data_IF_100090622374
#
_entry.id   IF_100090622374
#
_cell.length_a   1.000
_cell.length_b   1.000
_cell.length_c   1.000
_cell.angle_alpha   90.00
_cell.angle_beta   90.00
_cell.angle_gamma   90.00
#
_symmetry.space_group_name_H-M   'P 1'
#
loop_
_entity.id
_entity.type
_entity.pdbx_description
1 polymer ?
#
# COMPACT_ATOMS: atom_id res chain seq x y z
N UNK A 1 -5.72 15.02 9.77
CA UNK A 1 -5.67 14.92 8.41
C UNK A 1 -6.09 13.70 7.90
N UNK A 2 -6.29 13.70 6.68
CA UNK A 2 -7.20 12.42 6.00
C UNK A 2 -7.22 12.12 4.88
N UNK A 3 -6.63 11.73 3.79
CA UNK A 3 -6.19 11.92 3.03
C UNK A 3 -5.72 12.60 1.98
N UNK A 4 -4.64 13.50 2.53
CA UNK A 4 -3.82 14.44 2.01
C UNK A 4 -2.55 14.51 1.18
N UNK A 5 -2.18 12.47 0.95
CA UNK A 5 -1.41 12.26 0.29
C UNK A 5 -0.28 12.63 1.29
N UNK A 6 0.92 13.36 0.28
CA UNK A 6 2.36 13.47 0.62
C UNK A 6 2.45 14.59 1.64
N UNK A 7 1.55 15.50 1.83
CA UNK A 7 1.33 16.33 3.20
C UNK A 7 0.98 15.50 4.20
N UNK A 8 0.38 14.65 4.29
CA UNK A 8 -0.28 13.59 5.39
C UNK A 8 1.03 12.34 5.50
N UNK A 9 1.59 12.42 4.48
CA UNK A 9 3.15 11.59 4.42
C UNK A 9 3.96 12.03 5.62
N UNK A 10 4.08 13.16 5.21
CA UNK A 10 5.07 13.92 6.83
C UNK A 10 5.03 14.55 7.77
N UNK A 11 3.35 14.29 7.61
CA UNK A 11 2.91 13.97 9.42
C UNK A 11 3.00 12.85 10.25
N UNK A 12 2.83 12.07 9.28
CA UNK A 12 3.00 10.68 9.90
C UNK A 12 4.87 10.15 10.18
N UNK A 13 5.39 10.38 9.18
CA UNK A 13 6.38 10.68 9.15
C UNK A 13 7.14 11.42 10.98
N UNK A 14 6.58 12.47 11.27
CA UNK A 14 6.54 13.16 12.45
C UNK A 14 6.05 12.49 13.71
N UNK A 15 4.47 12.06 13.60
CA UNK A 15 4.22 11.35 14.59
C UNK A 15 4.85 10.67 15.00
N UNK A 16 5.43 9.21 14.14
CA UNK A 16 6.46 7.86 14.01
C UNK A 16 7.86 8.65 14.84
N UNK A 17 8.54 9.27 14.05
CA UNK A 17 9.60 10.06 15.36
C UNK A 17 9.12 9.84 16.72
N UNK A 18 7.98 11.17 16.78
CA UNK A 18 7.72 11.53 17.88
C UNK A 18 7.27 10.26 19.13
N UNK A 19 7.11 8.93 18.75
CA UNK A 19 6.76 7.82 19.36
C UNK A 19 7.99 6.79 19.25
N UNK A 20 9.29 7.55 18.87
CA UNK A 20 10.50 6.81 18.87
C UNK A 20 11.23 5.54 17.98
N UNK A 21 10.10 6.02 16.57
CA UNK A 21 10.61 5.12 15.55
C UNK A 21 11.57 6.19 14.70
N UNK A 22 12.75 4.91 14.49
CA UNK A 22 13.99 5.16 13.30
C UNK A 22 13.87 5.14 12.29
N UNK A 23 13.00 4.42 11.77
CA UNK A 23 12.96 4.24 10.41
C UNK A 23 11.08 4.44 10.22
N UNK A 24 10.94 4.97 8.92
CA UNK A 24 8.99 5.11 8.56
C UNK A 24 9.07 4.76 6.80
N UNK A 25 8.45 3.71 6.80
CA UNK A 25 8.07 3.19 5.78
C UNK A 25 7.16 3.64 4.54
N UNK A 26 7.37 4.09 4.08
CA UNK A 26 6.41 4.85 2.81
C UNK A 26 5.75 4.13 1.15
N UNK A 27 5.16 3.57 1.10
CA UNK A 27 3.96 3.13 0.78
C UNK A 27 3.89 3.86 -0.32
N UNK A 28 3.31 2.49 -1.85
CA UNK A 28 2.72 2.85 -3.25
C UNK A 28 1.35 4.21 -2.75
N UNK A 29 1.02 4.73 -3.58
CA UNK A 29 0.05 5.83 -2.76
C UNK A 29 -0.40 6.11 -1.86
N UNK A 30 0.71 6.65 -0.75
CA UNK A 30 1.02 6.76 0.73
C UNK A 30 -0.47 7.56 1.30
N UNK A 31 -1.19 7.38 1.66
CA UNK A 31 -2.67 8.43 2.36
C UNK A 31 -3.14 8.99 0.82
N UNK A 32 -3.17 8.86 -0.20
CA UNK A 32 -3.72 9.74 -1.59
C UNK A 32 -4.71 8.90 -1.50
N UNK A 33 -5.81 10.06 -2.41
CA UNK A 33 -7.39 9.61 -2.81
C UNK A 33 -7.31 9.71 -3.78
N UNK A 34 -8.32 8.89 -4.42
CA UNK A 34 -8.15 9.33 -6.69
C UNK A 34 -7.63 8.98 -6.99
N UNK A 35 -7.04 10.16 -8.09
CA UNK A 35 -5.75 10.20 -8.54
C UNK A 35 -5.01 11.91 -8.66
N UNK A 36 -5.72 12.56 -7.45
CA UNK A 36 -4.77 13.74 -7.38
C UNK A 36 -3.28 13.67 -7.02
N UNK A 37 -2.73 12.50 -6.47
CA UNK A 37 -1.13 12.11 -6.20
C UNK A 37 -0.86 11.58 -7.07
N UNK A 38 0.67 11.48 -7.51
CA UNK A 38 0.88 10.18 -8.04
C UNK A 38 1.67 8.98 -7.07
N UNK A 39 1.91 8.05 -8.01
CA UNK A 39 1.80 7.15 -7.08
C UNK A 39 2.86 6.65 -5.85
N UNK A 40 3.84 7.98 -6.09
CA UNK A 40 5.35 7.99 -5.27
C UNK A 40 5.61 9.37 -4.80
N UNK A 41 4.66 10.42 -5.21
CA UNK A 41 4.90 11.75 -4.78
C UNK A 41 5.09 11.55 -3.61
N UNK A 42 4.68 11.14 -2.90
CA UNK A 42 4.37 10.99 -0.95
C UNK A 42 6.33 10.54 -0.52
N UNK A 43 6.65 9.40 -1.35
CA UNK A 43 8.06 9.12 -0.89
C UNK A 43 9.07 9.95 -1.69
N UNK A 44 8.75 10.43 -2.37
CA UNK A 44 9.57 11.70 -2.98
C UNK A 44 9.80 12.68 -2.14
N UNK A 45 8.69 13.44 -1.65
CA UNK A 45 8.68 14.44 -0.59
C UNK A 45 8.81 14.25 0.83
N UNK A 46 8.89 13.16 1.02
CA UNK A 46 9.00 12.28 2.64
C UNK A 46 10.98 12.42 2.38
N UNK A 47 11.78 11.63 1.45
CA UNK A 47 13.13 11.60 0.81
C UNK A 47 13.73 13.50 0.98
N UNK A 48 12.89 14.32 0.38
CA UNK A 48 13.21 15.41 0.37
C UNK A 48 13.34 16.17 1.55
N UNK A 49 12.82 15.47 2.47
CA UNK A 49 12.39 16.33 4.11
C UNK A 49 13.43 15.42 4.71
N UNK A 50 13.81 14.28 4.77
CA UNK A 50 14.32 13.20 5.49
C UNK A 50 15.07 13.39 6.61
N UNK A 51 15.88 14.60 6.45
CA UNK A 51 17.42 15.24 7.33
C UNK A 51 16.22 16.05 8.57
N UNK A 52 15.14 16.73 7.94
CA UNK A 52 14.54 17.78 9.35
C UNK A 52 13.56 16.76 9.33
N UNK A 53 12.86 16.06 9.23
CA UNK A 53 12.18 15.30 9.71
C UNK A 53 12.65 14.34 10.94
N UNK A 54 14.30 13.94 10.62
CA UNK A 54 15.17 13.26 11.58
C UNK A 54 14.57 11.68 11.67
N UNK A 55 13.98 11.17 11.00
CA UNK A 55 13.30 9.73 10.72
C UNK A 55 13.91 9.33 9.70
N UNK A 56 14.24 7.91 9.02
CA UNK A 56 15.19 7.35 8.19
C UNK A 56 13.73 6.39 7.46
N UNK A 57 13.84 7.48 5.84
CA UNK A 57 12.65 6.97 5.00
C UNK A 57 12.77 5.58 4.52
N UNK A 58 12.50 4.74 4.20
CA UNK A 58 12.20 3.21 3.55
C UNK A 58 10.76 3.17 2.46
N UNK A 59 11.09 3.43 1.38
CA UNK A 59 10.55 3.51 0.57
C UNK A 59 10.54 1.99 -0.28
N UNK A 60 9.18 1.81 -0.74
CA UNK A 60 9.04 0.62 -1.35
C UNK A 60 7.61 0.63 -2.21
N UNK A 61 7.98 -0.26 -3.41
CA UNK A 61 7.31 -0.20 -5.01
C UNK A 61 6.15 -1.18 -4.17
N UNK A 62 5.07 -0.77 -5.04
CA UNK A 62 3.78 -1.38 -5.14
C UNK A 62 3.63 -2.95 -5.65
N UNK A 63 3.31 -3.90 -4.89
CA UNK A 63 3.77 -5.50 -5.08
C UNK A 63 2.70 -5.86 -6.35
N UNK A 64 2.81 -7.04 -7.43
CA UNK A 64 2.21 -7.20 -8.08
C UNK A 64 2.02 -8.92 -8.18
N UNK A 65 1.22 -9.51 -8.16
CA UNK A 65 0.97 -11.11 -8.96
C UNK A 65 1.98 -10.77 -10.55
N UNK A 66 2.50 -11.86 -10.66
CA UNK A 66 3.19 -12.12 -12.11
C UNK A 66 2.33 -13.35 -12.46
N UNK A 67 1.97 -13.65 -13.36
CA UNK A 67 1.41 -15.06 -14.27
C UNK A 67 2.28 -15.41 -14.42
N UNK A 68 3.27 -15.21 -14.97
CA UNK A 68 4.61 -15.93 -15.29
C UNK A 68 5.43 -16.31 -13.77
N UNK A 69 5.53 -16.00 -13.28
CA UNK A 69 6.53 -16.19 -11.79
C UNK A 69 5.54 -17.01 -11.14
N UNK A 70 4.05 -16.75 -11.16
CA UNK A 70 3.23 -17.26 -9.97
C UNK A 70 3.31 -16.79 -8.62
N UNK A 71 3.94 -15.75 -8.44
CA UNK A 71 4.28 -15.11 -6.89
C UNK A 71 3.54 -13.88 -7.05
N UNK A 72 3.36 -13.02 -5.87
CA UNK A 72 3.79 -11.55 -5.63
C UNK A 72 5.15 -11.19 -5.80
N UNK A 73 5.33 -10.06 -6.52
CA UNK A 73 6.77 -9.46 -6.74
C UNK A 73 6.60 -7.97 -6.65
N UNK A 74 7.80 -7.44 -7.12
CA UNK A 74 7.94 -6.46 -7.71
C UNK A 74 8.73 -5.86 -8.75
N UNK A 75 8.79 -4.50 -9.18
CA UNK A 75 9.49 -4.30 -10.32
C UNK A 75 10.54 -4.68 -10.26
N UNK A 76 11.18 -4.00 -8.74
CA UNK A 76 12.72 -4.37 -8.71
C UNK A 76 13.02 -5.93 -8.89
N UNK A 77 11.85 -6.94 -8.74
CA UNK A 77 12.63 -8.29 -8.52
C UNK A 77 12.52 -9.08 -9.96
N UNK A 78 10.88 -8.59 -10.43
CA UNK A 78 10.68 -9.58 -12.27
C UNK A 78 9.91 -8.01 -12.97
N UNK A 79 10.67 -8.04 -13.71
CA UNK A 79 10.72 -6.66 -14.92
C UNK A 79 9.79 -7.25 -16.13
N UNK A 80 8.84 -8.69 -16.13
CA UNK A 80 7.95 -8.65 -16.84
C UNK A 80 6.62 -8.23 -16.21
N UNK A 81 6.24 -7.25 -16.90
CA UNK A 81 5.34 -6.08 -16.51
C UNK A 81 4.16 -6.65 -17.38
N UNK A 82 4.40 -7.23 -18.30
CA UNK A 82 3.13 -7.67 -19.07
C UNK A 82 2.26 -8.85 -18.68
N UNK A 83 2.84 -9.19 -17.29
CA UNK A 83 2.41 -10.55 -16.95
C UNK A 83 1.69 -9.98 -15.55
N UNK A 84 1.78 -8.43 -15.37
CA UNK A 84 1.13 -8.00 -14.34
C UNK A 84 -0.01 -8.21 -13.80
N UNK A 85 -0.26 -8.79 -12.64
CA UNK A 85 -1.85 -8.30 -11.84
C UNK A 85 -1.72 -7.55 -10.63
N UNK A 86 -2.47 -6.23 -10.67
CA UNK A 86 -2.54 -5.44 -9.61
C UNK A 86 -3.17 -6.13 -8.65
N UNK A 87 -1.99 -6.14 -7.72
CA UNK A 87 -3.14 -6.04 -5.65
C UNK A 87 -3.60 -4.95 -5.51
N UNK A 88 -5.33 -4.96 -5.61
CA UNK A 88 -5.67 -3.75 -5.59
C UNK A 88 -6.48 -3.95 -3.80
N UNK A 89 -6.14 -3.25 -2.69
CA UNK A 89 -7.23 -3.21 -1.77
C UNK A 89 -8.87 -2.72 -1.96
N UNK A 90 -8.55 -1.68 -2.90
CA UNK A 90 -10.17 -1.21 -3.53
C UNK A 90 -10.47 -2.36 -4.26
N UNK A 91 -10.25 -3.09 -5.01
CA UNK A 91 -10.77 -4.82 -5.46
C UNK A 91 -11.13 -5.54 -4.89
N UNK A 92 -10.69 -5.69 -3.32
CA UNK A 92 -10.52 -6.86 -2.66
C UNK A 92 -11.74 -6.38 -1.96
N UNK A 93 -12.11 -4.97 -1.43
CA UNK A 93 -12.68 -4.31 -0.48
C UNK A 93 -14.18 -4.71 -1.17
N UNK A 94 -14.47 -4.29 -2.54
CA UNK A 94 -15.74 -4.25 -3.03
C UNK A 94 -16.09 -5.33 -3.55
N UNK A 95 -15.35 -6.61 -3.34
CA UNK A 95 -15.36 -8.02 -3.64
C UNK A 95 -16.08 -8.70 -2.47
N UNK A 96 -15.14 -7.91 -1.21
CA UNK A 96 -15.88 -8.87 0.34
C UNK A 96 -17.59 -8.43 0.19
N UNK A 97 -17.46 -6.88 0.19
CA UNK A 97 -19.01 -6.52 -0.07
C UNK A 97 -19.93 -6.67 -0.22
N UNK A 98 -19.60 -6.78 -1.73
CA UNK A 98 -20.35 -7.53 -2.62
C UNK A 98 -20.58 -9.01 -2.70
N UNK A 99 -19.85 -9.81 -1.93
CA UNK A 99 -19.64 -11.26 -1.83
C UNK A 99 -19.24 -11.97 -3.26
N UNK A 100 -18.27 -11.04 -4.02
CA UNK A 100 -17.82 -11.83 -4.55
C UNK A 100 -16.39 -12.69 -4.52
N UNK A 101 -16.33 -13.43 -5.29
CA UNK A 101 -15.19 -14.64 -4.92
C UNK A 101 -13.56 -14.15 -5.17
N UNK A 102 -12.56 -14.41 -4.18
CA UNK A 102 -11.79 -13.42 -3.97
C UNK A 102 -10.35 -14.52 -4.57
N UNK A 103 -9.80 -14.22 -5.01
CA UNK A 103 -8.54 -15.18 -5.41
C UNK A 103 -8.10 -15.36 -4.43
N UNK A 104 -7.72 -16.81 -4.25
CA UNK A 104 -6.09 -17.10 -2.76
C UNK A 104 -5.07 -16.79 -3.34
N UNK A 105 -5.12 -16.21 -4.67
CA UNK A 105 -3.61 -15.28 -4.52
C UNK A 105 -3.76 -14.07 -3.91
N UNK A 106 -4.69 -13.66 -3.80
CA UNK A 106 -4.77 -12.29 -3.10
C UNK A 106 -4.70 -12.20 -1.34
N UNK A 107 -6.17 -13.42 -1.34
CA UNK A 107 -6.19 -13.43 0.21
C UNK A 107 -6.36 -14.90 0.60
N UNK A 108 -6.28 -15.63 1.27
CA UNK A 108 -6.21 -16.64 1.96
C UNK A 108 -7.80 -16.70 2.56
N UNK A 109 -8.37 -18.11 2.35
CA UNK A 109 -9.89 -18.46 1.83
C UNK A 109 -10.35 -18.32 4.01
N UNK A 110 -9.59 -18.64 5.08
CA UNK A 110 -9.69 -18.92 6.03
C UNK A 110 -9.50 -17.36 6.56
N UNK A 111 -9.05 -16.01 5.90
CA UNK A 111 -9.46 -14.77 6.14
C UNK A 111 -10.64 -14.22 5.55
N UNK A 112 -10.74 -14.38 4.16
CA UNK A 112 -11.59 -13.94 3.76
C UNK A 112 -13.35 -14.61 4.11
N UNK A 113 -13.31 -15.64 5.02
CA UNK A 113 -14.30 -16.19 5.92
C UNK A 113 -14.73 -15.54 7.16
N UNK A 114 -13.40 -15.17 7.63
CA UNK A 114 -13.59 -14.82 9.00
C UNK A 114 -14.14 -13.22 9.24
N UNK A 115 -13.28 -13.02 7.59
CA UNK A 115 -14.16 -10.88 7.40
C UNK A 115 -15.10 -10.51 7.11
N UNK A 116 -16.09 -11.81 6.17
CA UNK A 116 -17.40 -12.03 6.10
C UNK A 116 -17.95 -12.40 7.09
N UNK A 117 -17.89 -13.30 8.23
CA UNK A 117 -18.70 -13.57 9.07
C UNK A 117 -18.60 -12.30 10.52
N UNK A 118 -17.56 -11.98 10.39
CA UNK A 118 -17.38 -10.33 11.45
C UNK A 118 -17.76 -9.49 10.72
N UNK A 119 -18.58 -9.13 9.18
CA UNK A 119 -19.67 -7.68 9.37
C UNK A 119 -18.21 -6.52 9.04
N UNK A 120 -16.52 -6.95 9.14
CA UNK A 120 -15.59 -5.91 9.23
C UNK A 120 -15.67 -4.32 8.40
N UNK A 121 -16.18 -4.97 7.11
CA UNK A 121 -16.32 -3.51 6.06
C UNK A 121 -17.76 -3.03 5.66
N UNK A 122 -18.73 -3.21 6.91
CA UNK A 122 -20.32 -2.57 6.91
C UNK A 122 -19.34 -1.06 7.29
#
# INVERSE_FOLDING_TARGET
MRYAGPREALFHAIIRRNFGCTHFLVGRDHAGVGNYYTEYEAQELCLKYENELGIKIIKVRGPFYCKFCKKITTDNICRRLENKVEVSGTKIRYALVNNKKISTRFMRPDIVTIIKKENIFI
#
